data_IF_925038735414
#
_entry.id   IF_925038735414
#
_cell.length_a   1.000
_cell.length_b   1.000
_cell.length_c   1.000
_cell.angle_alpha   90.00
_cell.angle_beta   90.00
_cell.angle_gamma   90.00
#
_symmetry.space_group_name_H-M   'P 1'
#
loop_
_entity.id
_entity.type
_entity.pdbx_description
1 polymer ?
#
# COMPACT_ATOMS: atom_id res chain seq x y z
N UNK A 1 -1.17 12.80 11.66
CA UNK A 1 -2.65 12.62 11.45
C UNK A 1 -2.96 11.78 12.78
N UNK A 2 -4.19 11.83 13.37
CA UNK A 2 -4.56 11.82 14.79
C UNK A 2 -5.29 10.84 15.04
N UNK A 3 -5.27 9.45 15.76
CA UNK A 3 -5.89 8.72 15.70
C UNK A 3 -6.02 8.40 17.15
N UNK A 4 -7.33 7.85 17.94
CA UNK A 4 -7.59 7.86 19.42
C UNK A 4 -7.95 6.31 19.50
N UNK A 5 -7.40 5.82 20.11
CA UNK A 5 -7.07 4.49 21.25
C UNK A 5 -7.36 4.02 22.39
N UNK A 6 -7.85 3.56 22.30
CA UNK A 6 -7.94 2.91 24.07
C UNK A 6 -7.34 1.31 24.78
N UNK A 7 -6.69 1.35 25.82
CA UNK A 7 -6.16 0.08 26.33
C UNK A 7 -7.50 -0.75 26.27
N UNK A 8 -6.91 -2.24 26.12
CA UNK A 8 -7.41 -3.12 25.99
C UNK A 8 -7.20 -4.29 27.51
N UNK A 9 -8.03 -4.53 28.50
CA UNK A 9 -7.25 -5.56 29.31
C UNK A 9 -7.81 -7.18 28.47
N UNK A 10 -8.44 -7.46 28.04
CA UNK A 10 -9.18 -9.00 28.09
C UNK A 10 -8.43 -9.08 26.10
N UNK A 11 -7.92 -10.40 26.59
CA UNK A 11 -7.24 -11.12 25.63
C UNK A 11 -7.66 -12.10 25.05
N UNK A 12 -7.74 -12.57 23.46
CA UNK A 12 -8.09 -13.97 23.54
C UNK A 12 -9.17 -13.95 22.24
N UNK A 13 -9.37 -14.55 21.32
CA UNK A 13 -10.41 -15.21 20.42
C UNK A 13 -11.27 -14.79 20.71
N UNK A 14 -12.39 -15.04 21.77
CA UNK A 14 -14.02 -15.01 21.72
C UNK A 14 -13.64 -13.49 22.28
N UNK A 15 -12.64 -12.59 23.04
CA UNK A 15 -12.97 -11.48 22.99
C UNK A 15 -12.43 -10.43 22.20
N UNK A 16 -11.71 -10.78 21.24
CA UNK A 16 -11.13 -9.70 20.09
C UNK A 16 -12.77 -10.31 18.77
N UNK A 17 -13.27 -11.01 18.82
CA UNK A 17 -14.90 -11.37 18.41
C UNK A 17 -15.82 -10.65 18.70
N UNK A 18 -16.05 -10.29 19.87
CA UNK A 18 -17.45 -9.43 20.30
C UNK A 18 -16.64 -8.05 19.91
N UNK A 19 -15.35 -7.42 20.20
CA UNK A 19 -15.19 -6.14 19.81
C UNK A 19 -15.00 -5.79 18.22
N UNK A 20 -14.93 -6.60 17.64
CA UNK A 20 -15.54 -6.56 15.63
C UNK A 20 -16.90 -6.77 15.47
N UNK A 21 -17.58 -7.78 16.62
CA UNK A 21 -19.29 -7.18 16.53
C UNK A 21 -19.89 -5.81 17.14
N UNK A 22 -19.10 -5.40 18.22
CA UNK A 22 -19.24 -4.02 17.89
C UNK A 22 -18.67 -2.68 17.72
N UNK A 23 -18.29 -3.01 16.45
CA UNK A 23 -17.80 -1.72 15.44
C UNK A 23 -16.25 -1.73 15.72
N UNK A 24 -15.82 -2.41 16.89
CA UNK A 24 -13.66 -1.85 17.44
C UNK A 24 -13.30 -3.00 16.93
N UNK A 25 -11.77 -2.55 16.24
CA UNK A 25 -10.40 -3.08 16.32
C UNK A 25 -9.57 -3.33 16.87
N UNK A 26 -9.20 -4.70 16.99
CA UNK A 26 -8.41 -5.13 18.08
C UNK A 26 -7.14 -4.54 17.46
N UNK A 27 -5.98 -4.36 18.03
CA UNK A 27 -4.58 -3.74 17.76
C UNK A 27 -3.63 -3.90 18.52
N UNK A 28 -2.32 -3.77 18.22
CA UNK A 28 -1.35 -3.67 19.22
C UNK A 28 -0.71 -2.22 18.58
N UNK A 29 0.57 -1.84 20.01
CA UNK A 29 1.71 -0.82 19.75
C UNK A 29 2.53 -1.54 20.48
N UNK A 30 3.81 -1.98 19.94
CA UNK A 30 5.22 -2.32 20.08
C UNK A 30 6.28 -1.53 19.79
N UNK A 31 7.60 -1.94 19.81
CA UNK A 31 8.13 -1.15 19.42
C UNK A 31 9.21 -0.45 20.77
N UNK A 32 10.92 0.07 20.40
CA UNK A 32 11.29 0.78 21.36
C UNK A 32 11.82 -0.35 22.62
N UNK A 33 12.03 0.61 23.64
CA UNK A 33 12.09 -0.18 24.82
C UNK A 33 10.90 -0.39 26.00
N UNK A 34 10.03 -0.21 25.60
CA UNK A 34 8.02 -0.72 26.20
C UNK A 34 8.06 -1.34 25.97
N UNK A 35 6.78 -1.99 27.05
CA UNK A 35 6.65 -3.11 26.84
C UNK A 35 5.40 -2.89 25.57
N UNK A 36 4.83 -4.21 24.92
CA UNK A 36 4.11 -4.69 23.89
C UNK A 36 2.11 -3.88 24.56
N UNK A 37 1.40 -3.24 23.94
CA UNK A 37 0.36 -2.19 24.92
C UNK A 37 -0.83 -2.84 23.57
N UNK A 38 -1.92 -3.45 24.52
CA UNK A 38 -2.57 -3.70 23.44
C UNK A 38 -4.03 -2.74 23.69
N UNK A 39 -4.28 -2.50 22.15
CA UNK A 39 -5.77 -1.42 21.76
C UNK A 39 -6.49 -1.88 21.30
N UNK A 40 -7.12 -1.16 21.37
CA UNK A 40 -8.57 -1.27 20.82
C UNK A 40 -8.95 0.38 20.17
N UNK A 41 -9.44 0.30 18.83
CA UNK A 41 -10.10 1.02 17.83
C UNK A 41 -11.59 1.27 17.31
N UNK A 42 -11.86 2.81 17.09
CA UNK A 42 -12.71 2.64 16.38
C UNK A 42 -12.88 2.09 15.09
N UNK A 43 -13.31 1.03 14.71
CA UNK A 43 -13.44 0.95 13.11
C UNK A 43 -13.85 1.96 11.85
N UNK A 44 -14.91 2.31 12.29
CA UNK A 44 -15.36 3.74 11.22
C UNK A 44 -14.30 4.26 11.14
N UNK A 45 -13.48 5.26 12.03
CA UNK A 45 -12.56 6.28 11.22
C UNK A 45 -11.05 5.70 11.02
N UNK A 46 -10.80 4.37 11.41
CA UNK A 46 -9.62 3.62 11.17
C UNK A 46 -10.41 3.35 9.46
N UNK A 47 -11.05 2.52 9.22
CA UNK A 47 -11.14 2.38 7.76
C UNK A 47 -10.94 3.57 7.07
N UNK A 48 -11.86 4.38 6.87
CA UNK A 48 -11.25 5.71 5.80
C UNK A 48 -10.21 6.30 6.18
N UNK A 49 -9.33 6.06 7.35
CA UNK A 49 -7.88 6.36 7.61
C UNK A 49 -7.10 5.41 6.44
N UNK A 50 -7.66 3.89 7.07
CA UNK A 50 -6.53 3.34 5.95
C UNK A 50 -6.84 3.26 4.52
N UNK A 51 -7.89 3.96 4.02
CA UNK A 51 -7.99 4.03 2.32
C UNK A 51 -7.27 4.67 1.87
N UNK A 52 -6.28 5.77 2.86
CA UNK A 52 -5.57 6.73 2.28
C UNK A 52 -4.27 6.11 2.15
N UNK A 53 -3.52 6.10 1.27
CA UNK A 53 -2.46 5.86 0.93
C UNK A 53 -1.21 6.60 1.60
N UNK A 54 -1.25 7.88 1.45
CA UNK A 54 -0.38 8.38 2.83
C UNK A 54 -0.30 7.78 3.99
N UNK A 55 -1.66 7.29 4.47
CA UNK A 55 -1.43 6.57 6.16
C UNK A 55 -0.52 5.52 6.28
N UNK A 56 -0.02 4.91 5.07
CA UNK A 56 0.79 3.63 5.35
C UNK A 56 2.30 4.02 5.41
N UNK A 57 2.46 5.26 4.91
CA UNK A 57 3.96 5.57 4.61
C UNK A 57 3.99 7.03 5.74
N UNK A 58 3.08 7.40 6.62
CA UNK A 58 3.36 8.57 7.45
C UNK A 58 3.51 7.74 8.79
N UNK A 59 3.77 8.88 9.68
CA UNK A 59 4.05 9.21 11.34
C UNK A 59 2.74 9.47 12.05
N UNK A 60 2.36 8.37 12.57
CA UNK A 60 0.46 9.01 13.01
C UNK A 60 0.81 9.43 14.49
N UNK A 61 -0.11 10.16 14.91
CA UNK A 61 -0.02 10.46 16.35
C UNK A 61 -0.98 9.81 16.88
N UNK A 62 -0.59 8.96 17.97
CA UNK A 62 -1.61 8.19 18.68
C UNK A 62 -2.34 8.13 19.87
N UNK A 63 -3.08 8.63 20.09
CA UNK A 63 -3.87 8.91 21.73
C UNK A 63 -4.14 7.83 22.14
N UNK A 64 -3.73 7.26 23.39
CA UNK A 64 -4.17 6.09 24.45
C UNK A 64 -4.44 7.13 25.63
N UNK A 65 -5.47 6.62 25.65
CA UNK A 65 -5.77 7.30 27.42
C UNK A 65 -5.71 8.32 27.62
N UNK A 66 -5.62 9.23 26.64
CA UNK A 66 -5.07 10.66 27.33
C UNK A 66 -3.18 10.87 27.05
N UNK A 67 -2.50 9.75 26.47
CA UNK A 67 -1.00 9.88 25.88
C UNK A 67 -1.46 10.12 24.81
N UNK A 68 -0.21 11.04 24.23
CA UNK A 68 -0.05 10.86 22.57
C UNK A 68 1.68 10.03 22.57
N UNK A 69 1.24 9.04 21.34
CA UNK A 69 2.78 8.13 21.25
C UNK A 69 2.45 8.74 19.45
N UNK A 70 4.06 8.79 19.12
CA UNK A 70 4.10 8.54 17.53
C UNK A 70 4.84 7.48 17.06
N UNK A 71 3.70 6.79 16.28
CA UNK A 71 3.12 5.38 15.91
C UNK A 71 3.41 5.51 14.71
N UNK A 72 4.40 4.13 13.95
CA UNK A 72 3.97 3.68 12.45
C UNK A 72 3.01 2.43 11.99
N UNK A 73 2.29 2.77 11.12
CA UNK A 73 1.41 1.31 10.75
C UNK A 73 1.98 0.46 10.03
N UNK A 74 2.51 -0.88 10.96
CA UNK A 74 3.32 -2.08 10.05
C UNK A 74 2.45 -3.14 9.69
N UNK A 75 1.50 -2.95 9.95
CA UNK A 75 0.29 -4.31 9.59
C UNK A 75 -0.71 -4.23 9.51
N UNK A 76 -1.67 -4.47 8.29
CA UNK A 76 -3.33 -4.48 8.53
C UNK A 76 -4.10 -5.61 7.94
N UNK A 77 -4.66 -6.35 8.80
CA UNK A 77 -5.34 -7.75 8.24
C UNK A 77 -6.85 -7.38 8.18
N UNK A 78 -6.74 -7.39 7.19
CA UNK A 78 -8.32 -7.45 6.65
C UNK A 78 -9.37 -8.09 6.26
N UNK A 79 -10.01 -8.33 6.38
CA UNK A 79 -11.20 -9.42 6.46
C UNK A 79 -11.23 -9.44 4.61
N UNK A 80 -11.06 -11.37 4.34
CA UNK A 80 -10.91 -11.14 2.56
C UNK A 80 -12.16 -11.15 1.85
N UNK A 81 -13.80 -10.97 2.87
CA UNK A 81 -14.98 -10.81 2.18
C UNK A 81 -15.42 -9.54 2.58
N UNK A 82 -15.87 -9.31 3.82
CA UNK A 82 -16.19 -8.52 4.23
C UNK A 82 -15.16 -7.10 4.39
N UNK A 83 -15.76 -5.69 4.42
CA UNK A 83 -15.41 -4.62 4.83
C UNK A 83 -15.03 -4.84 5.98
N UNK A 84 -14.34 -4.97 7.04
CA UNK A 84 -14.21 -5.13 8.37
C UNK A 84 -12.44 -5.52 8.55
N UNK A 85 -11.93 -4.23 9.29
CA UNK A 85 -10.43 -4.90 9.90
C UNK A 85 -10.51 -5.82 10.83
N UNK A 86 -9.82 -6.64 10.50
CA UNK A 86 -9.14 -7.94 11.96
C UNK A 86 -8.58 -7.44 12.94
N UNK A 87 -7.16 -7.38 12.61
CA UNK A 87 -6.22 -6.25 13.27
C UNK A 87 -5.43 -5.41 12.70
N UNK A 88 -4.69 -4.69 13.73
CA UNK A 88 -3.73 -3.75 13.31
C UNK A 88 -2.57 -3.27 13.88
N UNK A 89 -1.48 -3.90 13.43
CA UNK A 89 0.07 -3.46 13.92
C UNK A 89 0.87 -2.11 14.11
N UNK A 90 1.21 -1.27 15.52
CA UNK A 90 1.35 -0.14 15.28
C UNK A 90 2.51 -0.37 15.86
N UNK A 91 3.84 0.31 15.26
CA UNK A 91 5.61 0.24 15.92
C UNK A 91 5.87 1.53 16.07
N UNK A 92 5.75 1.78 17.69
CA UNK A 92 6.41 3.23 18.01
C UNK A 92 7.72 3.56 17.38
N UNK A 93 7.61 4.61 16.86
CA UNK A 93 8.56 5.40 15.68
C UNK A 93 9.94 5.96 16.67
N UNK A 94 10.95 5.86 16.96
CA UNK A 94 12.24 6.35 17.46
C UNK A 94 12.99 7.41 16.64
N UNK A 95 13.12 8.69 16.86
CA UNK A 95 13.64 9.67 15.98
C UNK A 95 15.09 9.24 15.74
N UNK A 96 15.71 8.38 16.55
CA UNK A 96 17.40 7.64 16.04
C UNK A 96 17.32 6.60 15.63
N UNK A 97 16.52 5.87 15.40
CA UNK A 97 16.24 4.61 14.57
C UNK A 97 15.60 4.38 12.90
N UNK A 98 16.66 3.95 12.38
CA UNK A 98 16.20 4.06 11.01
C UNK A 98 14.88 2.72 10.79
N UNK A 99 13.78 3.56 9.75
CA UNK A 99 12.98 2.83 9.43
C UNK A 99 13.22 2.13 8.33
N UNK A 100 11.84 0.75 7.87
CA UNK A 100 12.18 -0.08 6.93
C UNK A 100 10.32 -0.03 6.27
N UNK A 101 10.14 0.53 5.27
CA UNK A 101 8.85 0.82 4.67
C UNK A 101 8.32 0.73 3.49
N UNK A 102 7.07 0.86 3.24
CA UNK A 102 6.68 0.66 1.57
C UNK A 102 6.42 1.67 1.60
N UNK A 103 6.49 2.39 0.32
CA UNK A 103 6.17 3.84 0.44
C UNK A 103 5.55 3.93 -1.14
N UNK A 104 4.22 4.63 -1.67
CA UNK A 104 3.71 4.59 -2.46
C UNK A 104 4.51 5.31 -3.91
N UNK A 105 3.80 4.94 -5.05
CA UNK A 105 4.52 5.71 -5.92
C UNK A 105 3.51 6.52 -6.80
N UNK A 106 3.46 8.02 -7.12
CA UNK A 106 2.65 8.85 -7.84
C UNK A 106 3.23 8.70 -9.41
N UNK A 107 3.04 8.73 -10.44
CA UNK A 107 3.21 8.85 -11.56
C UNK A 107 2.69 9.68 -12.40
N UNK A 108 3.87 10.67 -12.26
CA UNK A 108 3.38 12.12 -13.64
C UNK A 108 3.79 12.08 -14.59
N UNK A 109 2.95 13.06 -15.97
CA UNK A 109 2.89 12.70 -16.94
C UNK A 109 3.05 11.56 -17.99
N UNK A 110 2.22 10.92 -17.55
CA UNK A 110 1.95 9.49 -18.21
C UNK A 110 1.34 9.75 -19.58
N UNK A 111 0.15 11.05 -20.10
CA UNK A 111 -0.68 11.55 -20.79
C UNK A 111 0.56 12.32 -21.54
N UNK A 112 1.88 13.03 -21.38
CA UNK A 112 2.43 13.36 -22.24
C UNK A 112 3.29 12.76 -22.50
N UNK A 113 3.94 12.07 -22.26
CA UNK A 113 4.74 10.88 -22.87
C UNK A 113 4.67 10.54 -24.13
N UNK A 114 5.32 10.86 -25.19
CA UNK A 114 5.70 10.34 -26.15
C UNK A 114 5.18 9.34 -27.17
N UNK A 115 5.72 8.25 -26.23
CA UNK A 115 4.92 6.49 -26.01
C UNK A 115 3.63 6.68 -26.21
N UNK A 116 2.90 7.27 -25.84
CA UNK A 116 1.19 7.98 -25.22
C UNK A 116 0.62 8.64 -26.49
N UNK A 117 1.70 9.55 -26.67
CA UNK A 117 0.98 10.49 -27.51
C UNK A 117 1.33 9.97 -29.09
N UNK A 118 2.49 9.72 -29.45
CA UNK A 118 3.18 9.29 -30.61
C UNK A 118 2.91 7.85 -31.19
N UNK A 119 2.87 6.82 -30.39
CA UNK A 119 3.33 5.63 -30.70
C UNK A 119 1.61 5.04 -30.12
N UNK A 120 0.98 5.56 -29.13
CA UNK A 120 -0.56 4.99 -28.58
C UNK A 120 -0.28 4.08 -27.78
N UNK A 121 1.20 4.01 -27.41
CA UNK A 121 1.13 2.86 -26.50
C UNK A 121 0.46 3.08 -25.29
N UNK A 122 -0.25 1.75 -24.40
CA UNK A 122 -0.65 1.67 -22.73
C UNK A 122 0.63 1.64 -21.61
N UNK A 123 0.91 2.64 -21.02
CA UNK A 123 1.86 2.59 -19.81
C UNK A 123 1.07 1.59 -19.10
N UNK A 124 1.65 1.04 -18.72
CA UNK A 124 1.69 -0.04 -17.85
C UNK A 124 2.41 0.00 -16.39
N UNK A 125 1.92 0.20 -15.61
CA UNK A 125 2.49 0.03 -14.15
C UNK A 125 2.95 -0.87 -13.29
N UNK A 126 3.78 -1.61 -13.38
CA UNK A 126 4.03 -2.97 -12.77
C UNK A 126 4.41 -3.29 -11.01
N UNK A 127 4.80 -2.01 -10.65
CA UNK A 127 4.61 -2.24 -9.11
C UNK A 127 4.87 -0.45 -8.48
N UNK A 128 3.41 -0.16 -7.73
CA UNK A 128 2.68 0.42 -7.11
C UNK A 128 3.64 1.25 -5.87
N UNK A 129 4.92 0.44 -5.42
CA UNK A 129 5.15 0.55 -4.46
C UNK A 129 6.30 0.41 -3.61
N UNK A 130 7.52 0.95 -3.40
CA UNK A 130 8.73 0.79 -2.89
C UNK A 130 8.98 0.62 -1.66
N UNK A 131 10.00 -0.64 -1.03
CA UNK A 131 10.97 -0.76 0.16
C UNK A 131 11.44 0.40 0.07
N UNK A 132 11.77 1.17 1.39
CA UNK A 132 12.39 2.43 1.66
C UNK A 132 12.99 2.38 2.98
N UNK A 133 14.24 2.47 2.45
CA UNK A 133 15.34 2.69 4.05
C UNK A 133 15.53 4.21 4.54
N UNK A 134 14.55 4.97 5.87
CA UNK A 134 14.74 6.11 5.98
C UNK A 134 14.71 6.67 7.47
N UNK A 135 15.26 7.94 7.66
CA UNK A 135 15.22 8.45 9.07
C UNK A 135 13.50 9.20 9.15
N UNK A 136 12.83 8.83 10.13
CA UNK A 136 11.81 9.11 11.04
C UNK A 136 11.42 10.68 9.74
N UNK A 137 12.44 11.22 10.01
CA UNK A 137 12.28 12.92 9.80
C UNK A 137 12.52 13.12 8.18
N UNK A 138 13.13 12.00 7.43
CA UNK A 138 13.00 12.06 6.11
C UNK A 138 11.86 11.21 5.37
N UNK A 139 10.99 11.51 5.88
CA UNK A 139 9.68 9.93 5.76
C UNK A 139 8.71 10.39 4.44
N UNK A 140 9.19 10.28 3.16
CA UNK A 140 7.95 11.17 2.38
C UNK A 140 6.40 10.48 2.49
N UNK A 141 5.81 10.94 1.95
CA UNK A 141 4.39 10.42 2.12
C UNK A 141 4.02 9.47 0.50
N UNK A 142 5.32 10.04 -0.65
CA UNK A 142 4.66 9.44 -1.87
C UNK A 142 5.89 9.84 -2.36
N UNK A 143 6.32 8.97 -3.70
CA UNK A 143 7.51 9.15 -4.34
C UNK A 143 6.85 9.65 -5.72
N UNK A 144 6.91 10.83 -6.28
CA UNK A 144 6.65 11.43 -7.62
C UNK A 144 8.07 10.49 -8.74
N UNK A 145 6.93 9.66 -9.61
CA UNK A 145 8.12 9.36 -10.61
C UNK A 145 7.32 10.15 -12.38
N UNK A 146 8.42 10.92 -12.58
CA UNK A 146 8.54 11.85 -13.80
C UNK A 146 8.38 10.76 -14.93
N UNK A 147 7.18 10.69 -16.00
CA UNK A 147 6.83 9.45 -17.37
C UNK A 147 7.05 10.30 -18.61
N UNK A 148 7.00 11.71 -18.39
CA UNK A 148 6.98 12.28 -19.49
C UNK A 148 8.03 12.29 -20.55
N UNK A 149 9.54 12.05 -20.33
CA UNK A 149 10.36 11.45 -21.23
C UNK A 149 10.09 10.25 -21.50
N UNK A 150 9.33 9.29 -21.31
CA UNK A 150 9.30 7.86 -21.57
C UNK A 150 8.87 7.61 -23.17
N UNK A 151 10.30 7.25 -23.72
CA UNK A 151 9.88 6.35 -25.65
C UNK A 151 9.39 5.32 -25.20
N UNK A 152 9.31 5.13 -26.84
CA UNK A 152 8.54 3.47 -27.36
C UNK A 152 9.02 2.38 -26.73
N UNK A 153 8.41 1.44 -26.19
CA UNK A 153 8.76 0.17 -25.44
C UNK A 153 10.04 0.50 -24.42
N UNK A 154 9.97 1.81 -23.63
CA UNK A 154 10.54 2.15 -22.92
C UNK A 154 10.49 1.47 -21.38
N UNK A 155 11.34 0.71 -20.75
CA UNK A 155 11.29 0.11 -19.06
C UNK A 155 11.72 1.20 -18.46
N UNK A 156 10.79 1.54 -17.36
CA UNK A 156 11.63 2.50 -16.62
C UNK A 156 11.98 1.93 -15.43
N UNK A 157 12.95 1.29 -14.65
CA UNK A 157 13.52 1.41 -13.22
C UNK A 157 13.43 1.41 -12.39
N UNK A 158 13.63 1.27 -11.30
CA UNK A 158 14.26 1.83 -9.84
C UNK A 158 15.29 2.96 -9.95
N UNK A 159 16.06 2.75 -10.40
CA UNK A 159 17.74 3.32 -10.75
C UNK A 159 17.68 4.39 -11.21
N UNK A 160 16.42 4.99 -12.28
CA UNK A 160 16.32 5.93 -12.97
C UNK A 160 15.86 6.98 -12.49
N UNK A 161 15.15 6.62 -10.88
CA UNK A 161 14.40 7.31 -10.61
C UNK A 161 15.14 8.33 -9.39
N UNK A 162 14.68 9.40 -9.25
CA UNK A 162 14.94 10.48 -8.20
C UNK A 162 14.83 10.21 -7.05
N UNK A 163 15.44 9.53 -5.99
CA UNK A 163 14.78 9.06 -4.21
C UNK A 163 14.91 10.80 -3.66
N UNK A 164 14.10 11.10 -2.63
CA UNK A 164 14.34 12.04 -2.30
C UNK A 164 15.58 12.06 -1.01
N UNK A 165 16.06 13.10 -0.60
CA UNK A 165 17.03 12.84 0.24
C UNK A 165 16.72 12.15 1.21
N UNK A 166 18.08 11.67 1.86
CA UNK A 166 17.49 10.73 2.90
C UNK A 166 16.84 9.08 3.13
N UNK A 167 16.19 9.21 1.74
CA UNK A 167 15.55 7.99 1.14
C UNK A 167 16.57 7.08 0.26
N UNK A 168 17.34 5.81 1.07
CA UNK A 168 17.74 4.91 0.55
C UNK A 168 16.53 3.61 0.19
N UNK A 169 16.60 3.33 -1.38
CA UNK A 169 15.70 1.96 -1.37
C UNK A 169 17.03 0.82 -0.39
N UNK A 170 15.41 -0.42 0.20
CA UNK A 170 16.33 -1.48 0.05
C UNK A 170 17.83 -2.11 -0.83
N UNK A 171 18.66 -2.58 -0.08
CA UNK A 171 20.02 -2.67 -0.99
C UNK A 171 19.54 -4.17 -1.93
N UNK A 172 18.44 -4.64 -1.11
CA UNK A 172 18.03 -6.05 -2.19
C UNK A 172 17.17 -5.57 -3.66
N UNK A 173 16.58 -4.65 -3.49
CA UNK A 173 15.48 -3.97 -4.22
C UNK A 173 16.64 -3.26 -5.23
N UNK A 174 17.51 -2.13 -4.65
CA UNK A 174 18.63 -1.75 -5.58
C UNK A 174 19.17 -2.68 -6.68
N UNK A 175 19.30 -4.12 -6.21
CA UNK A 175 20.19 -5.20 -6.55
C UNK A 175 19.43 -6.24 -7.77
N UNK A 176 17.81 -6.19 -8.16
CA UNK A 176 17.02 -6.43 -8.59
C UNK A 176 16.51 -5.57 -9.49
N UNK A 177 16.57 -4.34 -8.86
CA UNK A 177 16.42 -3.48 -10.00
C UNK A 177 15.25 -3.31 -10.56
N UNK A 178 13.53 -3.65 -10.07
CA UNK A 178 12.32 -4.03 -10.60
C UNK A 178 12.24 -2.66 -11.35
N UNK A 179 11.36 -3.11 -12.50
CA UNK A 179 10.62 -2.62 -13.49
C UNK A 179 9.12 -2.00 -12.90
N UNK A 180 9.75 -0.73 -12.79
CA UNK A 180 8.38 0.35 -12.55
C UNK A 180 6.85 0.26 -13.02
N UNK A 181 7.23 1.08 -14.52
CA UNK A 181 6.50 1.17 -15.63
C UNK A 181 7.13 0.87 -16.93
N UNK A 182 6.38 0.32 -17.69
CA UNK A 182 6.62 -0.13 -19.40
C UNK A 182 5.66 0.48 -19.89
N UNK A 183 5.97 0.94 -21.00
CA UNK A 183 5.01 1.23 -22.06
C UNK A 183 5.34 0.05 -23.15
N UNK A 184 3.84 -0.69 -23.46
CA UNK A 184 3.73 -1.74 -24.31
C UNK A 184 2.71 -1.24 -25.17
N UNK A 185 2.90 -1.45 -26.87
CA UNK A 185 1.41 -1.70 -27.20
C UNK A 185 0.16 -2.23 -26.58
N UNK A 186 -0.86 -2.00 -26.17
CA UNK A 186 -1.86 -2.83 -25.28
C UNK A 186 -1.97 -3.98 -26.64
N UNK A 187 -1.74 -5.41 -25.59
CA UNK A 187 -1.84 -7.10 -25.95
C UNK A 187 -3.33 -6.12 -26.59
N UNK A 188 -3.28 -6.79 -27.89
CA UNK A 188 -4.74 -7.00 -28.63
C UNK A 188 -5.33 -8.17 -27.36
N UNK A 189 -6.23 -7.36 -26.81
CA UNK A 189 -6.98 -8.80 -26.08
C UNK A 189 -7.30 -9.49 -27.76
N UNK A 190 -6.61 -10.77 -27.42
CA UNK A 190 -7.47 -11.48 -27.93
C UNK A 190 -8.64 -12.12 -27.73
N UNK A 191 -9.45 -11.37 -28.70
CA UNK A 191 -10.88 -11.97 -28.54
C UNK A 191 -10.76 -13.42 -27.97
N UNK A 192 -11.56 -14.02 -27.01
CA UNK A 192 -11.62 -14.87 -27.02
C UNK A 192 -12.74 -15.37 -27.93
N UNK A 193 -12.23 -16.05 -29.03
CA UNK A 193 -13.22 -16.17 -30.50
C UNK A 193 -13.94 -16.96 -29.73
N UNK A 194 -15.04 -16.48 -29.54
CA UNK A 194 -16.24 -17.50 -29.23
C UNK A 194 -17.01 -17.73 -30.69
N UNK A 195 -16.43 -19.37 -30.83
CA UNK A 195 -16.81 -19.55 -32.12
C UNK A 195 -18.18 -19.98 -32.07
N UNK A 196 -19.04 -19.67 -33.09
CA UNK A 196 -20.37 -19.92 -33.78
C UNK A 196 -20.35 -21.51 -33.83
N UNK A 197 -20.67 -22.27 -33.63
CA UNK A 197 -21.43 -23.71 -33.58
C UNK A 197 -23.04 -23.70 -33.58
N UNK A 198 -23.60 -23.41 -34.67
CA UNK A 198 -24.85 -23.61 -34.62
C UNK A 198 -25.97 -24.56 -34.62
N UNK A 199 -26.82 -24.39 -33.95
CA UNK A 199 -28.14 -25.22 -34.15
C UNK A 199 -28.30 -25.66 -35.66
N UNK A 200 -28.56 -27.11 -35.51
CA UNK A 200 -29.89 -27.87 -36.19
C UNK A 200 -29.13 -29.79 -36.35
N UNK A 201 -30.21 -30.30 -35.99
CA UNK A 201 -31.69 -30.70 -36.28
C UNK A 201 -31.75 -31.96 -35.69
N UNK A 202 -33.17 -32.14 -35.32
CA UNK A 202 -34.45 -32.67 -34.75
C UNK A 202 -34.18 -34.16 -36.32
N UNK A 203 -33.97 -35.34 -35.49
CA UNK A 203 -34.94 -35.78 -35.59
C UNK A 203 -34.77 -37.93 -35.70
N UNK A 204 -35.67 -38.72 -35.17
CA UNK A 204 -36.12 -40.16 -35.24
C UNK A 204 -34.66 -41.11 -35.34
N UNK A 205 -34.43 -42.46 -34.34
CA UNK A 205 -35.56 -43.30 -34.22
C UNK A 205 -35.61 -44.29 -32.67
#
# INVERSE_FOLDING_TARGET
>A
MQIVAYKREKQGTGASRRLRHIGRTPGIVYGGETEPTMIELDHNPLWFALQKEAFHSSILDLEIDGTTEKVLLRDVQYHPYKQLVLHVDFQRVNDRTRLHMSVPLHFVGAEEAPAVKVDGQVISTVTNEIEVTCMPKDLPESIEVDLSKMSKNGVLRLRDIKLPRGVSALKRLAAINPVLATAASAPEAEEADAAPAAEEGEAKE
#
